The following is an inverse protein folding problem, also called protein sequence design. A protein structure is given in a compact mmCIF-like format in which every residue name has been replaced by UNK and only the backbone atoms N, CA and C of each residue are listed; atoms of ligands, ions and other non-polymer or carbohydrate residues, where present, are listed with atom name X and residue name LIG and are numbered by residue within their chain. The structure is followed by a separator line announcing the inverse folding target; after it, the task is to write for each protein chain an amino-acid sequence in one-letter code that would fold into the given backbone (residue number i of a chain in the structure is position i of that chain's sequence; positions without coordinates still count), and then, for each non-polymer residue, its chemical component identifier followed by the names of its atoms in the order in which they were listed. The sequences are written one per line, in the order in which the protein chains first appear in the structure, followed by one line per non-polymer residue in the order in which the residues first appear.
data_IF_875430761105
#
_entry.id   IF_875430761105
#
_cell.length_a   1.000
_cell.length_b   1.000
_cell.length_c   1.000
_cell.angle_alpha   90.00
_cell.angle_beta   90.00
_cell.angle_gamma   90.00
#
_symmetry.space_group_name_H-M   'P 1'
#
loop_
_entity.id
_entity.type
_entity.pdbx_description
1 polymer ?
#
# COMPACT_ATOMS: atom_id res chain seq x y z
N UNK A 1 -26.91 -15.64 11.69
CA UNK A 1 -25.40 -15.73 10.76
C UNK A 1 -24.47 -14.76 12.02
N UNK A 2 -23.20 -15.35 12.33
CA UNK A 2 -22.12 -14.45 12.72
C UNK A 2 -21.52 -13.90 11.35
N UNK A 3 -21.87 -12.61 11.31
CA UNK A 3 -21.09 -11.84 9.96
C UNK A 3 -19.35 -11.63 10.71
N UNK A 4 -18.78 -12.33 9.87
CA UNK A 4 -17.12 -12.56 9.64
C UNK A 4 -16.61 -10.83 10.06
N UNK A 5 -16.37 -10.52 10.78
CA UNK A 5 -16.01 -8.91 11.01
C UNK A 5 -15.35 -8.37 9.86
N UNK A 6 -15.17 -7.47 9.56
CA UNK A 6 -14.75 -6.91 8.16
C UNK A 6 -13.42 -6.09 8.42
N UNK A 7 -12.12 -5.63 8.69
CA UNK A 7 -11.53 -4.56 8.93
C UNK A 7 -10.70 -4.29 7.37
N UNK A 8 -11.10 -2.81 7.61
CA UNK A 8 -10.16 -1.87 6.58
C UNK A 8 -9.16 -1.08 6.57
N UNK A 9 -7.75 -1.98 6.10
CA UNK A 9 -6.56 -1.27 6.10
C UNK A 9 -6.49 -0.49 5.41
N UNK A 10 -6.17 0.82 5.29
CA UNK A 10 -5.76 1.70 4.35
C UNK A 10 -4.69 2.18 3.95
N UNK A 11 -3.92 2.20 3.59
CA UNK A 11 -2.83 2.86 2.57
C UNK A 11 -2.68 3.94 2.80
N UNK A 12 -2.44 4.44 3.79
CA UNK A 12 -2.71 6.03 4.18
C UNK A 12 -1.41 7.14 3.52
N UNK A 13 -0.01 6.41 3.51
CA UNK A 13 0.75 7.90 2.73
C UNK A 13 0.62 7.61 1.34
N UNK A 14 0.25 6.72 0.21
CA UNK A 14 -0.07 6.28 -0.77
C UNK A 14 -1.53 7.42 -0.96
N UNK A 15 -2.54 7.13 0.25
CA UNK A 15 -3.59 7.98 -0.35
C UNK A 15 -3.27 9.54 -0.20
N UNK A 16 -2.91 9.48 0.62
CA UNK A 16 -1.99 11.27 0.90
C UNK A 16 -1.46 11.71 -0.54
N UNK A 17 -0.20 11.27 -0.60
CA UNK A 17 0.14 11.93 -1.83
C UNK A 17 -0.75 11.63 -3.20
N UNK A 18 -1.42 11.04 -3.17
CA UNK A 18 -2.65 10.97 -4.63
C UNK A 18 -3.41 12.42 -4.25
N UNK A 19 -4.02 12.62 -2.73
CA UNK A 19 -4.58 13.48 -2.88
C UNK A 19 -3.80 14.63 -2.96
N UNK A 20 -2.56 15.17 -2.92
CA UNK A 20 -1.70 16.05 -2.89
C UNK A 20 -1.27 16.47 -4.49
N UNK A 21 -1.44 15.68 -5.83
CA UNK A 21 -1.51 15.63 -6.84
C UNK A 21 -2.78 15.86 -7.47
N UNK A 22 -3.62 15.26 -6.67
CA UNK A 22 -4.91 15.35 -7.11
C UNK A 22 -5.77 16.98 -7.39
N UNK A 23 -4.85 17.46 -6.78
CA UNK A 23 -5.69 18.58 -6.53
C UNK A 23 -4.68 20.18 -6.78
N UNK A 24 -5.14 21.24 -7.13
CA UNK A 24 -4.16 22.62 -7.45
C UNK A 24 -3.91 23.08 -6.01
N UNK A 25 -2.80 23.34 -5.88
CA UNK A 25 -2.01 24.57 -4.88
C UNK A 25 -3.64 25.22 -3.91
N UNK A 26 -4.00 24.88 -2.63
CA UNK A 26 -4.95 25.53 -1.81
C UNK A 26 -4.21 26.13 -0.98
N UNK A 27 -4.15 26.68 0.15
CA UNK A 27 -3.76 27.50 1.50
C UNK A 27 -5.10 28.41 1.78
N UNK A 28 -4.66 27.99 3.32
CA UNK A 28 -5.58 29.04 4.28
C UNK A 28 -5.49 30.23 4.37
N UNK A 29 -6.06 30.83 5.14
CA UNK A 29 -6.08 32.47 5.37
C UNK A 29 -4.39 32.71 5.97
N UNK A 30 -3.88 31.95 6.56
CA UNK A 30 -2.50 32.18 7.09
C UNK A 30 -1.65 31.91 5.96
N UNK A 31 -1.48 31.28 4.84
CA UNK A 31 -0.62 30.51 4.02
C UNK A 31 -0.78 29.47 4.22
N UNK A 32 -0.72 28.76 5.16
CA UNK A 32 -0.66 27.01 5.18
C UNK A 32 -1.35 26.49 3.80
N UNK A 33 -0.39 25.91 3.47
CA UNK A 33 -1.12 24.38 2.15
C UNK A 33 -2.00 23.77 3.01
N UNK A 34 -2.99 23.56 2.16
CA UNK A 34 -4.28 22.76 2.76
C UNK A 34 -4.59 21.18 1.75
N UNK A 35 -4.60 21.80 0.37
CA UNK A 35 -4.98 20.59 -1.16
C UNK A 35 -4.71 19.30 -0.25
N UNK A 36 -3.61 18.86 0.12
CA UNK A 36 -3.66 17.38 0.39
C UNK A 36 -4.62 17.11 1.82
N UNK A 37 -4.89 18.23 2.72
CA UNK A 37 -5.59 17.97 3.92
C UNK A 37 -7.04 17.60 3.00
N UNK A 38 -7.90 18.94 1.93
CA UNK A 38 -8.66 18.72 1.91
C UNK A 38 -8.90 17.75 0.66
N UNK A 39 -8.05 17.03 -0.03
CA UNK A 39 -8.34 16.18 -0.72
C UNK A 39 -8.71 14.47 -0.58
N UNK A 40 -7.82 14.59 0.49
CA UNK A 40 -7.65 13.28 1.20
C UNK A 40 -9.05 13.29 2.52
N UNK A 41 -9.24 14.54 3.37
CA UNK A 41 -10.57 14.47 3.75
C UNK A 41 -11.51 14.20 2.82
N UNK A 42 -11.49 14.46 1.55
CA UNK A 42 -12.89 14.44 1.26
C UNK A 42 -12.75 13.10 0.58
N UNK A 43 -11.46 12.08 0.06
CA UNK A 43 -11.49 10.60 -0.07
C UNK A 43 -11.91 9.97 0.95
N UNK A 44 -11.33 10.32 2.02
CA UNK A 44 -11.89 9.28 3.13
C UNK A 44 -13.49 9.65 3.14
N UNK A 45 -14.09 10.67 3.55
CA UNK A 45 -16.07 10.80 3.53
C UNK A 45 -16.26 10.01 2.78
N UNK A 46 -15.78 10.21 1.08
CA UNK A 46 -16.40 9.28 0.37
C UNK A 46 -16.71 8.47 0.25
N UNK A 47 -14.86 7.19 0.81
CA UNK A 47 -15.15 5.88 1.20
C UNK A 47 -15.78 5.36 2.28
N UNK A 48 -15.81 6.18 3.62
CA UNK A 48 -16.75 5.77 4.53
C UNK A 48 -18.03 6.03 3.76
N UNK A 49 -18.83 6.65 2.86
CA UNK A 49 -19.80 7.24 2.66
C UNK A 49 -20.62 5.80 1.92
N UNK A 50 -19.29 5.20 1.19
CA UNK A 50 -19.41 4.16 0.19
C UNK A 50 -19.71 2.62 0.77
N UNK A 51 -18.48 2.58 1.31
CA UNK A 51 -18.28 1.28 2.20
C UNK A 51 -18.77 1.12 3.75
N UNK A 52 -18.86 2.14 4.74
CA UNK A 52 -19.41 2.31 5.85
C UNK A 52 -18.66 1.13 6.23
N UNK A 53 -17.45 1.25 6.44
CA UNK A 53 -16.75 0.32 7.68
C UNK A 53 -16.69 0.28 8.81
N UNK A 54 -16.87 -0.45 9.44
CA UNK A 54 -17.08 -1.03 10.85
C UNK A 54 -15.84 -1.04 11.80
N UNK A 55 -15.09 -1.61 11.22
CA UNK A 55 -12.75 -1.50 11.54
C UNK A 55 -12.27 -0.84 10.98
N UNK A 56 -11.72 0.20 10.81
CA UNK A 56 -10.97 0.76 9.63
C UNK A 56 -9.63 1.28 10.55
N UNK A 57 -8.67 0.92 10.21
CA UNK A 57 -7.47 1.52 10.41
C UNK A 57 -6.67 2.89 8.80
N UNK A 58 -6.12 3.55 9.44
CA UNK A 58 -4.98 4.25 8.49
C UNK A 58 -3.62 4.13 8.84
N UNK A 59 -2.62 3.64 7.96
CA UNK A 59 -1.14 3.08 8.43
C UNK A 59 -0.64 3.84 7.57
N UNK A 60 0.31 4.43 8.31
CA UNK A 60 1.11 5.95 7.81
C UNK A 60 2.51 5.34 7.58
N UNK A 61 3.93 6.10 6.52
CA UNK A 61 4.91 5.64 6.91
C UNK A 61 5.24 6.45 8.20
N UNK A 62 6.33 5.39 9.28
CA UNK A 62 7.00 6.59 10.32
C UNK A 62 7.92 6.97 9.88
N UNK A 63 8.50 7.21 8.68
CA UNK A 63 9.99 7.60 8.23
C UNK A 63 10.67 7.20 7.11
N UNK A 64 11.83 7.61 6.30
CA UNK A 64 12.27 7.34 5.18
C UNK A 64 13.51 6.32 5.35
N UNK A 65 13.93 5.81 6.50
CA UNK A 65 14.51 5.14 7.32
C UNK A 65 14.14 3.41 8.23
N UNK A 66 14.46 2.54 7.27
CA UNK A 66 13.51 1.18 7.55
C UNK A 66 15.15 -0.02 7.31
N UNK A 67 14.34 -1.26 7.90
CA UNK A 67 15.42 -2.37 7.70
C UNK A 67 16.08 -2.57 6.12
N UNK A 68 14.87 -2.22 5.09
CA UNK A 68 14.93 -2.28 3.87
C UNK A 68 16.61 -1.36 3.33
N UNK A 69 16.97 0.07 3.77
CA UNK A 69 17.85 0.52 3.73
C UNK A 69 19.24 -0.02 4.29
N UNK A 70 19.08 -0.81 5.66
CA UNK A 70 20.35 -1.39 6.11
C UNK A 70 20.69 -2.42 5.02
N UNK A 71 19.62 -3.13 4.48
CA UNK A 71 19.94 -4.27 3.19
C UNK A 71 20.08 -3.84 1.76
N UNK A 72 19.62 -2.86 1.30
CA UNK A 72 20.28 -2.21 0.45
C UNK A 72 20.01 -0.88 0.45
N UNK A 73 21.24 -0.15 0.45
CA UNK A 73 21.38 1.08 0.74
C UNK A 73 20.66 2.04 -0.30
N UNK A 74 20.97 1.73 -2.09
CA UNK A 74 19.83 2.39 -2.66
C UNK A 74 18.38 2.71 -2.58
N UNK A 75 18.00 1.82 -1.94
CA UNK A 75 16.48 1.33 -1.42
C UNK A 75 15.75 2.66 -1.51
N UNK A 76 15.02 2.60 -2.55
CA UNK A 76 13.69 4.22 -2.69
C UNK A 76 14.63 5.28 -2.67
N UNK A 77 15.58 5.23 -3.17
CA UNK A 77 17.27 6.20 -3.48
C UNK A 77 16.75 7.10 -4.49
N UNK A 78 15.87 6.81 -5.36
CA UNK A 78 15.44 7.83 -6.50
C UNK A 78 13.90 8.11 -6.58
N UNK A 79 13.52 7.98 -5.11
CA UNK A 79 12.09 8.79 -5.16
C UNK A 79 12.77 10.38 -4.56
N UNK A 80 11.99 11.64 -5.17
CA UNK A 80 11.59 12.47 -5.05
C UNK A 80 11.54 13.17 -3.17
N UNK A 81 12.21 14.04 -2.89
CA UNK A 81 11.42 14.33 -1.70
C UNK A 81 10.40 14.60 -1.51
N UNK A 82 9.87 14.55 -0.05
CA UNK A 82 8.19 15.35 -0.24
C UNK A 82 8.08 16.35 -0.79
N UNK A 83 7.16 16.76 -1.04
CA UNK A 83 6.85 18.10 -1.57
C UNK A 83 7.08 19.15 -0.25
N UNK A 84 7.54 20.49 -0.03
CA UNK A 84 7.59 21.50 0.83
C UNK A 84 6.32 21.85 1.38
N UNK A 85 5.69 21.47 0.37
CA UNK A 85 3.76 22.08 0.81
C UNK A 85 3.27 20.96 1.09
N UNK A 86 3.72 20.00 1.10
CA UNK A 86 3.16 18.35 1.30
C UNK A 86 3.73 18.53 3.24
N UNK A 87 4.61 18.63 3.58
CA UNK A 87 5.33 18.23 4.56
C UNK A 87 4.22 18.91 5.90
N UNK A 88 4.05 20.47 5.73
CA UNK A 88 3.19 20.91 6.96
C UNK A 88 1.80 20.45 6.91
N UNK A 89 1.70 19.90 5.90
CA UNK A 89 0.22 19.07 6.42
C UNK A 89 -0.11 17.97 7.15
N UNK A 90 0.40 17.11 6.89
CA UNK A 90 0.76 15.92 7.35
C UNK A 90 0.30 15.66 9.33
N UNK A 91 0.70 16.42 10.10
CA UNK A 91 0.08 16.71 11.42
C UNK A 91 -1.49 17.12 11.05
N UNK A 92 -1.66 17.64 10.23
CA UNK A 92 -3.36 18.01 10.35
C UNK A 92 -3.59 16.83 9.73
N UNK A 93 -3.78 16.01 8.42
CA UNK A 93 -4.30 14.85 8.12
C UNK A 93 -4.39 14.02 9.65
N UNK A 94 -3.06 13.92 10.57
CA UNK A 94 -3.60 12.91 11.71
C UNK A 94 -4.72 13.51 12.49
N UNK A 95 -4.50 14.93 12.77
CA UNK A 95 -5.62 15.52 13.42
C UNK A 95 -7.21 15.47 12.57
N UNK A 96 -7.14 15.18 11.68
CA UNK A 96 -8.69 15.21 11.18
C UNK A 96 -8.70 13.40 11.33
N UNK A 97 -8.12 12.91 10.92
CA UNK A 97 -8.21 10.94 11.53
C UNK A 97 -8.53 10.81 12.98
N UNK A 98 -8.04 11.78 13.71
CA UNK A 98 -8.69 11.91 15.26
C UNK A 98 -9.86 12.57 15.71
N UNK A 99 -10.40 13.50 14.66
CA UNK A 99 -11.68 14.21 15.25
C UNK A 99 -12.43 13.31 14.10
N UNK A 100 -11.91 12.55 13.18
CA UNK A 100 -12.97 11.00 12.67
C UNK A 100 -13.03 10.10 13.54
N UNK A 101 -12.13 9.69 14.88
CA UNK A 101 -11.92 9.07 15.60
C UNK A 101 -11.46 7.86 14.49
N UNK A 102 -10.96 7.85 13.71
CA UNK A 102 -10.00 7.04 12.77
C UNK A 102 -8.82 6.52 13.45
N UNK A 103 -8.84 4.96 13.62
CA UNK A 103 -7.03 4.50 14.31
C UNK A 103 -6.50 4.99 12.94
N UNK A 104 -4.82 5.43 13.43
CA UNK A 104 -3.94 5.77 12.77
C UNK A 104 -3.26 4.87 13.36
N UNK A 105 -2.08 4.00 12.59
CA UNK A 105 -0.49 2.90 13.64
C UNK A 105 0.25 3.91 11.98
N UNK A 106 1.49 3.99 13.21
CA UNK A 106 2.96 4.05 12.66
C UNK A 106 3.83 3.66 12.95
N UNK A 107 5.33 3.18 12.72
CA UNK A 107 5.98 2.15 13.57
C UNK A 107 7.19 2.70 13.28
N UNK A 108 8.04 2.94 14.09
CA UNK A 108 9.33 3.64 13.48
C UNK A 108 10.21 2.06 13.13
N UNK A 109 11.05 2.40 11.90
CA UNK A 109 11.58 0.99 11.25
C UNK A 109 10.49 0.71 10.31
N UNK A 110 9.84 0.49 10.26
CA UNK A 110 8.73 -0.34 9.38
C UNK A 110 8.26 0.87 8.82
N UNK A 111 7.34 0.26 7.33
CA UNK A 111 6.84 0.91 6.38
C UNK A 111 5.21 0.58 6.48
N UNK A 112 4.34 1.20 5.93
CA UNK A 112 2.98 1.36 6.54
C UNK A 112 2.54 -0.02 5.20
N UNK A 113 2.82 -0.51 4.09
CA UNK A 113 3.12 -1.96 3.66
C UNK A 113 3.41 -3.02 4.89
N UNK A 114 4.66 -3.24 5.87
CA UNK A 114 5.04 -4.02 6.48
C UNK A 114 3.97 -3.99 7.84
N UNK A 115 3.26 -3.19 7.99
CA UNK A 115 2.24 -2.62 8.62
C UNK A 115 0.87 -3.71 8.61
N UNK A 116 0.39 -3.36 7.21
CA UNK A 116 -1.02 -3.55 6.49
C UNK A 116 -0.57 -5.35 5.93
N UNK A 117 0.29 -6.12 5.53
CA UNK A 117 0.94 -7.42 5.67
C UNK A 117 0.63 -8.10 7.20
N UNK A 118 1.29 -7.58 8.39
CA UNK A 118 0.93 -8.25 9.66
C UNK A 118 -0.06 -7.95 9.82
N UNK A 119 -1.17 -6.87 9.68
CA UNK A 119 -2.50 -6.94 10.63
C UNK A 119 -3.27 -7.85 9.75
N UNK A 120 -3.29 -7.81 8.31
CA UNK A 120 -3.96 -8.80 7.19
C UNK A 120 -3.59 -10.27 7.65
N UNK A 121 -2.52 -10.44 7.67
CA UNK A 121 -2.35 -11.96 8.13
C UNK A 121 -3.10 -12.86 10.06
N UNK A 122 -2.84 -10.79 10.72
CA UNK A 122 -3.18 -11.10 12.14
C UNK A 122 -4.68 -11.66 12.44
N UNK A 123 -5.73 -10.87 11.48
CA UNK A 123 -6.93 -10.53 11.16
C UNK A 123 -7.47 -11.65 10.88
N UNK A 124 -7.29 -12.01 9.04
CA UNK A 124 -7.38 -13.08 8.50
C UNK A 124 -7.36 -14.33 9.20
N UNK A 125 -6.13 -14.62 10.05
CA UNK A 125 -5.91 -16.01 10.90
C UNK A 125 -7.07 -16.00 11.88
N UNK A 126 -7.63 -15.25 12.26
CA UNK A 126 -8.70 -14.85 13.42
C UNK A 126 -10.42 -15.12 12.65
N UNK A 127 -10.58 -15.27 11.68
CA UNK A 127 -11.29 -15.52 10.84
C UNK A 127 -12.49 -14.12 10.28
N UNK A 128 -11.83 -13.05 10.34
CA UNK A 128 -12.30 -11.54 9.80
C UNK A 128 -11.88 -11.62 8.68
N UNK A 129 -12.41 -11.04 7.88
CA UNK A 129 -12.64 -9.93 6.02
C UNK A 129 -11.33 -9.30 6.22
N UNK A 130 -10.35 -8.90 5.43
CA UNK A 130 -9.54 -7.91 5.57
C UNK A 130 -9.45 -7.16 4.27
N UNK A 131 -9.63 -6.01 4.26
CA UNK A 131 -9.80 -5.49 2.96
C UNK A 131 -8.82 -4.32 3.06
N UNK A 132 -7.77 -4.19 2.22
CA UNK A 132 -6.57 -3.74 2.22
C UNK A 132 -7.21 -2.62 0.72
N UNK A 133 -6.89 -1.26 1.30
CA UNK A 133 -7.48 -0.09 0.49
C UNK A 133 -6.01 0.37 -0.05
N UNK A 134 -5.39 0.37 -1.10
CA UNK A 134 -4.37 1.29 -1.85
C UNK A 134 -4.34 0.56 -3.33
N UNK A 135 -3.60 1.24 -4.17
CA UNK A 135 -3.64 0.97 -5.56
C UNK A 135 -1.97 0.94 -5.59
N UNK A 136 -1.33 0.03 -4.67
CA UNK A 136 0.22 -0.35 -4.37
C UNK A 136 0.02 -1.62 -5.07
N UNK A 137 0.60 -2.79 -6.26
CA UNK A 137 0.98 -3.50 -6.56
C UNK A 137 1.56 -4.06 -6.27
N UNK A 138 2.18 -4.12 -5.04
CA UNK A 138 3.34 -4.85 -3.78
C UNK A 138 2.38 -5.57 -3.13
N UNK A 139 1.30 -5.03 -2.72
CA UNK A 139 0.39 -5.34 -1.66
C UNK A 139 -0.58 -6.42 -2.45
N UNK A 140 -0.20 -6.74 -3.80
CA UNK A 140 -1.41 -7.80 -4.50
C UNK A 140 -0.42 -8.75 -3.99
N UNK A 141 0.26 -9.40 -3.56
CA UNK A 141 0.94 -10.09 -2.89
C UNK A 141 0.43 -11.06 -1.58
N UNK A 142 -0.91 -10.24 -0.70
CA UNK A 142 -1.47 -10.48 0.12
C UNK A 142 -2.96 -10.71 -0.05
N UNK A 143 -3.16 -10.85 -1.48
CA UNK A 143 -4.70 -11.46 -1.79
C UNK A 143 -4.65 -12.89 -1.78
N UNK A 144 -6.07 -13.40 -1.05
CA UNK A 144 -6.50 -14.25 -1.12
C UNK A 144 -6.36 -14.61 0.72
N UNK A 145 -6.98 -15.99 1.12
CA UNK A 145 -7.64 -16.30 2.25
C UNK A 145 -8.20 -15.16 3.10
N UNK A 146 -9.03 -14.67 2.94
CA UNK A 146 -10.00 -13.65 3.47
C UNK A 146 -9.33 -12.26 3.55
N UNK A 147 -8.60 -11.90 2.61
CA UNK A 147 -8.01 -10.59 1.73
C UNK A 147 -7.93 -10.40 0.73
N UNK A 148 -8.74 -8.66 1.02
CA UNK A 148 -8.64 -8.25 -0.51
C UNK A 148 -8.43 -7.35 -0.56
N UNK A 149 -8.33 -7.05 -1.86
CA UNK A 149 -7.27 -5.55 -2.56
C UNK A 149 -8.47 -4.60 -2.76
N UNK A 150 -8.64 -3.22 -2.56
CA UNK A 150 -9.46 -2.33 -3.20
C UNK A 150 -8.84 -0.79 -3.62
N UNK A 151 -8.21 -0.99 -5.13
CA UNK A 151 -7.70 0.37 -5.69
C UNK A 151 -8.96 1.51 -5.68
N UNK A 152 -9.06 2.17 -4.94
CA UNK A 152 -10.36 3.46 -4.67
C UNK A 152 -10.29 4.23 -5.87
N UNK A 153 -9.17 4.44 -6.45
CA UNK A 153 -8.25 5.54 -7.45
C UNK A 153 -9.30 5.18 -8.81
N UNK A 154 -9.29 3.22 -9.24
CA UNK A 154 -10.00 3.00 -10.74
C UNK A 154 -11.28 2.02 -9.97
N UNK A 155 -11.45 2.56 -8.36
CA UNK A 155 -12.98 1.92 -8.32
C UNK A 155 -12.91 0.13 -8.49
N UNK A 156 -11.93 -0.14 -8.08
CA UNK A 156 -10.92 -1.90 -8.36
C UNK A 156 -11.04 -2.35 -7.64
N UNK A 157 -11.73 -3.66 -7.88
CA UNK A 157 -11.84 -4.77 -6.44
C UNK A 157 -10.84 -6.06 -7.73
N UNK A 158 -9.18 -5.98 -6.73
CA UNK A 158 -8.37 -6.95 -7.13
C UNK A 158 -8.71 -8.41 -6.50
N UNK A 159 -8.72 -9.00 -7.37
CA UNK A 159 -9.13 -10.88 -7.12
C UNK A 159 -8.18 -11.54 -7.21
N UNK A 160 -7.75 -12.40 -6.95
CA UNK A 160 -6.83 -13.58 -7.26
C UNK A 160 -6.56 -13.64 -8.93
N UNK A 161 -7.71 -13.89 -9.78
CA UNK A 161 -7.50 -13.77 -11.04
C UNK A 161 -6.98 -12.30 -11.55
N UNK A 162 -7.58 -11.19 -11.24
CA UNK A 162 -6.90 -10.08 -11.23
C UNK A 162 -5.05 -10.10 -10.95
N UNK A 163 -4.86 -10.52 -10.08
CA UNK A 163 -2.73 -10.72 -9.59
C UNK A 163 -2.66 -11.57 -10.70
N UNK A 164 -2.99 -13.03 -11.16
CA UNK A 164 -2.65 -13.78 -12.11
C UNK A 164 -2.51 -12.98 -13.56
N UNK A 165 -3.83 -11.96 -13.78
CA UNK A 165 -3.49 -11.07 -14.97
C UNK A 165 -2.71 -10.49 -15.11
N UNK A 166 -2.22 -9.83 -13.85
CA UNK A 166 -1.08 -9.00 -13.88
C UNK A 166 0.57 -9.59 -13.81
N UNK A 167 0.66 -10.33 -13.18
CA UNK A 167 2.30 -11.53 -12.35
C UNK A 167 2.20 -12.53 -13.36
N UNK A 168 1.15 -12.70 -14.42
CA UNK A 168 0.99 -14.22 -14.29
C UNK A 168 1.30 -15.19 -13.47
N UNK A 169 0.96 -15.36 -12.38
CA UNK A 169 0.85 -16.26 -11.16
C UNK A 169 -0.02 -15.71 -9.69
N UNK A 170 0.18 -16.73 -9.04
CA UNK A 170 -0.56 -16.70 -7.47
C UNK A 170 -0.09 -15.73 -6.67
N UNK A 171 -1.07 -14.73 -6.12
CA UNK A 171 -0.09 -13.94 -5.08
C UNK A 171 0.90 -14.29 -3.85
N UNK A 172 0.65 -15.44 -3.44
CA UNK A 172 2.08 -15.92 -2.92
C UNK A 172 3.24 -15.92 -3.59
N UNK A 173 3.46 -15.79 -5.02
CA UNK A 173 4.29 -16.02 -5.72
C UNK A 173 4.31 -14.31 -6.80
N UNK A 174 3.92 -13.37 -6.11
CA UNK A 174 4.21 -12.33 -7.20
C UNK A 174 5.51 -11.63 -6.21
N UNK A 175 5.98 -11.63 -4.87
CA UNK A 175 7.52 -11.73 -4.72
C UNK A 175 8.74 -12.08 -5.37
N UNK A 176 8.38 -13.12 -5.86
CA UNK A 176 9.19 -14.18 -6.75
C UNK A 176 9.65 -13.57 -8.18
N UNK A 177 8.34 -13.23 -8.41
CA UNK A 177 8.62 -12.40 -9.79
C UNK A 177 9.09 -11.78 -9.67
N UNK A 178 8.58 -10.19 -8.50
CA UNK A 178 9.73 -9.00 -8.13
C UNK A 178 11.16 -9.55 -7.94
N UNK A 179 10.98 -10.06 -6.97
CA UNK A 179 13.00 -10.26 -7.37
C UNK A 179 13.51 -10.88 -8.06
N UNK A 180 12.96 -11.45 -9.30
CA UNK A 180 13.77 -11.43 -10.18
C UNK A 180 13.77 -10.28 -11.47
N UNK A 181 12.91 -9.70 -11.55
CA UNK A 181 12.57 -8.19 -12.28
C UNK A 181 12.64 -7.03 -12.05
N UNK A 182 12.95 -6.96 -10.31
CA UNK A 182 13.07 -5.68 -10.31
C UNK A 182 11.97 -5.18 -9.49
N UNK A 183 12.35 -3.59 -9.34
CA UNK A 183 11.04 -3.09 -9.01
C UNK A 183 11.44 -1.55 -9.16
N UNK A 184 11.69 -0.83 -10.30
CA UNK A 184 12.46 0.47 -10.52
C UNK A 184 11.66 1.51 -9.69
N UNK A 185 10.15 1.32 -9.70
CA UNK A 185 9.76 2.72 -8.45
C UNK A 185 10.41 2.71 -7.19
N UNK A 186 10.89 1.37 -6.51
CA UNK A 186 11.64 1.28 -5.27
C UNK A 186 13.10 1.06 -5.78
N UNK A 187 13.70 1.28 -6.73
CA UNK A 187 15.42 0.86 -7.09
C UNK A 187 15.66 -0.14 -7.05
N UNK A 188 14.56 -1.03 -6.73
CA UNK A 188 15.34 -2.77 -6.73
C UNK A 188 15.61 -2.95 -8.03
N UNK A 189 16.85 -3.85 -8.26
CA UNK A 189 17.31 -3.71 -9.80
C UNK A 189 17.29 -4.90 -10.40
N UNK A 190 16.68 -5.89 -9.49
CA UNK A 190 16.42 -7.50 -10.35
C UNK A 190 17.48 -8.03 -10.74
N UNK A 191 17.64 -8.96 -11.15
CA UNK A 191 18.72 -9.84 -12.09
C UNK A 191 19.19 -9.18 -13.15
N UNK A 192 19.84 -8.98 -13.27
CA UNK A 192 20.36 -8.53 -15.03
C UNK A 192 19.98 -9.31 -16.12
N UNK A 193 19.15 -8.75 -17.17
CA UNK A 193 18.88 -9.66 -18.22
C UNK A 193 17.20 -10.37 -17.68
N UNK A 194 17.10 -10.21 -16.81
CA UNK A 194 15.69 -10.83 -16.57
C UNK A 194 14.29 -9.85 -16.37
N UNK A 195 13.94 -9.67 -17.38
CA UNK A 195 12.69 -8.23 -17.66
C UNK A 195 11.28 -9.35 -16.84
N UNK A 196 10.23 -9.28 -16.68
CA UNK A 196 9.04 -9.39 -16.35
C UNK A 196 8.50 -10.56 -16.75
N UNK A 197 8.31 -10.23 -18.16
CA UNK A 197 8.23 -11.99 -19.22
C UNK A 197 8.59 -12.93 -18.70
N UNK A 198 10.28 -12.99 -18.35
CA UNK A 198 11.20 -14.04 -18.17
C UNK A 198 10.81 -14.37 -17.04
N UNK A 199 10.90 -13.23 -15.77
CA UNK A 199 10.34 -13.54 -14.76
C UNK A 199 9.39 -14.69 -14.30
N UNK A 200 8.16 -13.90 -14.76
CA UNK A 200 6.76 -14.91 -15.08
C UNK A 200 7.11 -16.20 -15.59
N UNK A 201 7.96 -16.60 -16.62
CA UNK A 201 7.89 -17.60 -17.36
C UNK A 201 8.78 -18.70 -16.14
N UNK A 202 10.02 -18.25 -15.77
CA UNK A 202 11.00 -18.63 -14.80
C UNK A 202 10.05 -19.46 -13.79
N UNK A 203 9.14 -18.29 -12.95
CA UNK A 203 8.64 -18.68 -11.84
C UNK A 203 7.32 -19.38 -12.23
N UNK A 204 6.66 -19.66 -13.04
CA UNK A 204 5.54 -20.56 -13.55
C UNK A 204 6.56 -22.25 -14.01
N UNK A 205 7.41 -22.06 -14.06
CA UNK A 205 8.16 -23.43 -15.04
C UNK A 205 9.13 -23.84 -13.45
N UNK A 206 9.30 -23.13 -12.56
CA UNK A 206 9.94 -23.49 -11.41
C UNK A 206 9.72 -23.31 -9.66
N UNK A 207 8.61 -22.70 -10.08
CA UNK A 207 7.64 -22.31 -8.91
C UNK A 207 7.93 -21.58 -7.65
N UNK A 208 9.26 -21.91 -7.57
CA UNK A 208 9.91 -20.44 -6.56
C UNK A 208 11.51 -19.65 -6.84
N UNK A 209 11.83 -19.31 -5.99
CA UNK A 209 13.54 -18.48 -6.40
C UNK A 209 14.33 -19.93 -6.76
N UNK A 210 14.43 -21.01 -5.14
CA UNK A 210 14.85 -21.97 -4.63
C UNK A 210 15.24 -22.89 -5.73
N UNK A 211 14.46 -23.50 -5.88
CA UNK A 211 13.77 -24.39 -7.15
C UNK A 211 14.56 -23.82 -7.94
N UNK A 212 14.78 -22.75 -8.93
CA UNK A 212 15.41 -22.28 -10.17
C UNK A 212 16.92 -21.99 -9.95
N UNK A 213 17.30 -21.85 -8.71
CA UNK A 213 18.85 -22.03 -8.58
C UNK A 213 19.11 -23.62 -7.93
N UNK A 214 18.32 -24.36 -7.64
CA UNK A 214 18.71 -25.95 -7.68
C UNK A 214 18.94 -26.62 -9.31
#
# INVERSE_FOLDING_TARGET
MMEHPCVYLVDGSSYIFRAFFALPPLSNSSGLPTHAIYGFTTMTLKFLKKYRPVYLAVLLDAGRVTFRNHLYQEYKSNRPEAPLDLIPQFPYIRKVLQAMNIAVLELQGYEADDLIATLSGFFSAQGAQVVIVSGDKDLMQLVGEGVSLLDTAKDKWITIDGVKEKFGVEPRRVVEVMGLMGDPSDNIPGVKGIGEKTAIALIQRYHSLENLYD
#
